data_IF_573451260879
#
_entry.id   IF_573451260879
#
_cell.length_a   1.000
_cell.length_b   1.000
_cell.length_c   1.000
_cell.angle_alpha   90.00
_cell.angle_beta   90.00
_cell.angle_gamma   90.00
#
_symmetry.space_group_name_H-M   'P 1'
#
loop_
_entity.id
_entity.type
_entity.pdbx_description
1 polymer ?
#
# COMPACT_ATOMS: atom_id res chain seq x y z
N UNK A 1 -6.75 -5.61 -16.95
CA UNK A 1 -5.80 -6.91 -16.80
C UNK A 1 -6.27 -8.11 -15.24
N UNK A 2 -6.14 -8.97 -15.67
CA UNK A 2 -6.75 -10.17 -14.25
C UNK A 2 -5.25 -10.65 -13.75
N UNK A 3 -5.29 -10.29 -12.61
CA UNK A 3 -4.11 -10.60 -11.90
C UNK A 3 -4.15 -11.92 -11.50
N UNK A 4 -2.86 -12.67 -11.71
CA UNK A 4 -2.49 -14.07 -11.57
C UNK A 4 -2.06 -13.60 -10.44
N UNK A 5 -2.40 -13.97 -8.80
CA UNK A 5 -1.49 -14.10 -7.48
C UNK A 5 -0.66 -15.27 -7.85
N UNK A 6 0.42 -14.65 -7.25
CA UNK A 6 1.41 -16.19 -7.05
C UNK A 6 1.05 -17.01 -6.23
N UNK A 7 1.28 -18.35 -5.74
CA UNK A 7 1.05 -18.78 -4.82
C UNK A 7 1.68 -18.30 -3.35
N UNK A 8 2.93 -17.72 -3.28
CA UNK A 8 3.35 -16.92 -2.45
C UNK A 8 2.11 -15.65 -1.61
N UNK A 9 1.45 -15.13 -3.15
CA UNK A 9 0.97 -14.27 -2.35
C UNK A 9 -0.76 -14.94 -1.49
N UNK A 10 -0.71 -15.89 -2.54
CA UNK A 10 -2.20 -16.68 -1.76
C UNK A 10 -2.16 -17.23 -0.28
N UNK A 11 -0.70 -17.88 -0.25
CA UNK A 11 -0.45 -18.53 1.18
C UNK A 11 -0.50 -17.14 1.90
N UNK A 12 0.01 -15.81 1.81
CA UNK A 12 0.26 -14.47 2.65
C UNK A 12 -1.15 -14.24 2.84
N UNK A 13 -1.99 -13.86 1.95
CA UNK A 13 -3.61 -13.92 2.09
C UNK A 13 -4.02 -15.36 3.01
N UNK A 14 -4.00 -16.20 2.80
CA UNK A 14 -5.00 -17.56 3.72
C UNK A 14 -4.07 -16.78 5.22
N UNK A 15 -3.09 -16.64 5.07
CA UNK A 15 -2.04 -16.38 6.63
C UNK A 15 -2.93 -14.86 7.32
N UNK A 16 -3.13 -14.14 6.46
CA UNK A 16 -3.66 -12.49 6.69
C UNK A 16 -4.95 -12.91 7.20
N UNK A 17 -5.60 -13.84 6.59
CA UNK A 17 -7.34 -13.84 6.87
C UNK A 17 -7.12 -14.86 8.08
N UNK A 18 -6.74 -15.55 8.29
CA UNK A 18 -6.53 -16.21 9.41
C UNK A 18 -6.21 -15.46 10.95
N UNK A 19 -5.32 -14.62 10.90
CA UNK A 19 -5.26 -13.72 11.79
C UNK A 19 -6.05 -12.66 11.96
N UNK A 20 -6.09 -11.98 11.22
CA UNK A 20 -7.09 -10.85 11.14
C UNK A 20 -8.33 -11.24 10.91
N UNK A 21 -9.36 -12.25 10.17
CA UNK A 21 -10.92 -12.15 10.18
C UNK A 21 -11.18 -11.16 8.99
N UNK A 22 -9.99 -10.22 8.13
CA UNK A 22 -10.25 -9.18 7.30
C UNK A 22 -9.90 -10.10 6.27
N UNK A 23 -10.67 -9.87 4.94
CA UNK A 23 -10.14 -10.15 4.11
C UNK A 23 -9.28 -9.00 2.93
N UNK A 24 -8.56 -9.41 2.57
CA UNK A 24 -7.53 -8.46 1.81
C UNK A 24 -7.83 -8.24 0.64
N UNK A 25 -8.26 -6.77 0.29
CA UNK A 25 -8.50 -6.43 -1.12
C UNK A 25 -7.62 -7.59 -2.10
N UNK A 26 -6.01 -6.84 -1.95
CA UNK A 26 -5.31 -7.32 -2.32
C UNK A 26 -3.89 -7.38 -1.44
N UNK A 27 -2.66 -8.36 -2.39
CA UNK A 27 -1.48 -8.41 -1.43
C UNK A 27 -0.71 -7.77 -2.21
N UNK A 28 0.71 -7.22 -2.06
CA UNK A 28 1.66 -6.50 -3.08
C UNK A 28 2.91 -6.91 -2.09
N UNK A 29 3.87 -8.14 -2.95
CA UNK A 29 5.21 -8.46 -2.19
C UNK A 29 6.73 -7.89 -2.52
N UNK A 30 7.30 -6.74 -1.72
CA UNK A 30 8.17 -6.15 -2.17
C UNK A 30 9.27 -5.39 -0.98
N UNK A 31 9.95 -6.48 -0.51
CA UNK A 31 11.08 -6.53 0.72
C UNK A 31 10.01 -6.68 1.85
N UNK A 32 8.54 -6.14 2.18
CA UNK A 32 7.52 -5.87 3.53
C UNK A 32 6.41 -6.42 2.08
N UNK A 33 5.58 -7.48 3.22
CA UNK A 33 4.06 -7.72 2.44
C UNK A 33 3.08 -6.35 2.55
N UNK A 34 2.72 -5.73 1.76
CA UNK A 34 1.78 -4.92 2.00
C UNK A 34 0.37 -5.48 1.31
N UNK A 35 -0.84 -5.61 2.54
CA UNK A 35 -2.18 -5.71 2.67
C UNK A 35 -2.77 -4.53 2.45
N UNK A 36 -3.64 -4.43 1.40
CA UNK A 36 -5.13 -3.24 0.69
C UNK A 36 -5.84 -4.13 1.46
N UNK A 37 -6.87 -3.07 2.23
CA UNK A 37 -8.11 -3.78 3.00
C UNK A 37 -9.11 -2.89 2.10
N UNK A 38 -10.28 -3.18 2.99
CA UNK A 38 -11.63 -1.92 2.30
C UNK A 38 -11.48 -1.31 3.60
N UNK A 39 -12.15 0.17 3.22
CA UNK A 39 -12.28 0.94 4.41
C UNK A 39 -13.08 0.84 5.50
N UNK A 40 -12.01 1.37 6.86
CA UNK A 40 -12.47 0.86 8.39
C UNK A 40 -12.26 -0.42 8.47
N UNK A 41 -11.63 -1.06 7.68
CA UNK A 41 -10.90 -2.50 7.85
C UNK A 41 -9.73 -2.34 8.77
N UNK A 42 -9.00 -1.28 8.13
CA UNK A 42 -7.43 -1.46 8.81
C UNK A 42 -7.24 -1.45 10.55
N UNK A 43 -8.06 -0.99 10.95
CA UNK A 43 -8.19 -1.11 12.66
C UNK A 43 -7.75 -2.54 13.44
N UNK A 44 -9.15 -3.18 12.68
CA UNK A 44 -9.44 -4.69 12.87
C UNK A 44 -8.28 -5.38 12.01
N UNK A 45 -7.85 -5.27 11.01
CA UNK A 45 -6.49 -5.94 10.68
C UNK A 45 -5.09 -5.32 11.31
N UNK A 46 -4.93 -4.55 11.74
CA UNK A 46 -4.11 -4.18 12.94
C UNK A 46 -3.99 -4.81 13.84
N UNK A 47 -5.30 -4.87 15.11
CA UNK A 47 -5.53 -5.37 16.02
C UNK A 47 -5.06 -4.49 16.83
N UNK A 48 -5.63 -4.93 18.09
CA UNK A 48 -5.24 -4.03 19.26
C UNK A 48 -3.73 -3.78 19.84
N UNK A 49 -3.18 -2.68 19.76
CA UNK A 49 -1.43 -2.27 19.74
C UNK A 49 -0.94 -2.86 18.46
N UNK A 50 -1.55 -3.23 17.81
CA UNK A 50 -0.79 -4.22 16.83
C UNK A 50 -0.45 -5.50 16.80
N UNK A 51 -1.21 -6.14 17.72
CA UNK A 51 -0.90 -7.53 17.69
C UNK A 51 -0.89 -8.29 16.93
N UNK A 52 -2.03 -7.87 15.67
CA UNK A 52 -2.14 -8.88 14.78
C UNK A 52 -0.91 -8.84 13.58
N UNK A 53 -0.47 -7.35 13.21
CA UNK A 53 0.83 -7.10 12.53
C UNK A 53 1.88 -7.77 13.05
N UNK A 54 1.95 -8.05 14.52
CA UNK A 54 3.25 -8.39 15.06
C UNK A 54 3.57 -9.87 14.76
N UNK A 55 2.15 -10.54 14.92
CA UNK A 55 1.94 -12.06 14.67
C UNK A 55 2.33 -12.37 13.42
N UNK A 56 1.55 -11.76 12.71
CA UNK A 56 2.10 -11.85 10.86
C UNK A 56 3.32 -11.97 10.89
N UNK A 57 3.98 -10.70 11.00
CA UNK A 57 5.20 -10.36 11.27
C UNK A 57 6.39 -11.27 11.47
N UNK A 58 5.58 -12.15 12.84
CA UNK A 58 6.80 -13.50 13.36
C UNK A 58 6.13 -14.66 12.39
N UNK A 59 5.28 -14.81 11.84
CA UNK A 59 4.85 -15.76 11.16
C UNK A 59 5.11 -15.75 9.86
N UNK A 60 5.05 -14.89 9.02
CA UNK A 60 5.66 -14.28 7.12
C UNK A 60 7.14 -14.54 7.45
N UNK A 61 7.89 -14.21 8.77
CA UNK A 61 9.56 -13.59 8.26
C UNK A 61 9.23 -12.52 7.82
N UNK A 62 8.34 -11.46 7.93
CA UNK A 62 8.14 -10.10 6.60
C UNK A 62 7.97 -8.93 7.22
N UNK A 63 8.13 -7.87 7.59
CA UNK A 63 7.42 -6.66 7.52
C UNK A 63 6.19 -6.62 7.30
N UNK A 64 5.27 -6.29 7.88
CA UNK A 64 3.25 -6.10 7.57
C UNK A 64 3.08 -4.52 7.54
N UNK A 65 2.98 -4.40 6.57
CA UNK A 65 2.25 -3.16 6.20
C UNK A 65 1.09 -3.42 6.04
N UNK A 66 -0.28 -2.24 6.49
CA UNK A 66 -1.64 -2.54 6.01
C UNK A 66 -2.29 -1.18 5.39
N UNK A 67 -3.20 -1.09 4.64
CA UNK A 67 -3.46 -0.05 3.99
C UNK A 67 -4.87 0.17 3.60
N UNK A 68 -5.71 1.16 3.85
CA UNK A 68 -7.33 1.14 3.34
C UNK A 68 -7.18 1.11 1.82
N UNK A 69 -7.95 0.87 1.21
CA UNK A 69 -8.06 0.86 -0.24
C UNK A 69 -9.17 2.30 0.20
N UNK A 70 -8.97 2.97 -0.98
CA UNK A 70 -9.81 4.65 -1.51
C UNK A 70 -10.40 4.47 -2.85
N UNK A 71 -11.55 4.73 -2.96
CA UNK A 71 -11.97 5.08 -4.41
C UNK A 71 -11.71 6.31 -4.84
N UNK A 72 -11.45 7.32 -4.06
CA UNK A 72 -10.88 8.55 -4.57
C UNK A 72 -9.26 8.09 -4.94
N UNK A 73 -8.55 8.80 -6.01
CA UNK A 73 -6.96 7.67 -5.86
C UNK A 73 -6.02 8.72 -5.46
N UNK A 74 -6.67 10.17 -4.93
CA UNK A 74 -5.72 11.25 -4.39
C UNK A 74 -6.17 10.26 -2.55
N UNK A 75 -7.06 10.49 -2.10
CA UNK A 75 -6.81 9.81 -0.73
C UNK A 75 -6.13 8.27 -0.79
N UNK A 76 -6.43 7.34 -1.87
CA UNK A 76 -5.69 6.45 -1.82
C UNK A 76 -4.28 6.61 -1.85
N UNK A 77 -3.51 7.31 -2.80
CA UNK A 77 -1.78 7.61 -2.51
C UNK A 77 -1.75 8.36 -0.88
N UNK A 78 -2.43 8.98 -0.15
CA UNK A 78 -1.99 9.35 0.79
C UNK A 78 -1.94 8.39 1.87
N UNK A 79 -3.10 7.54 1.68
CA UNK A 79 -2.88 6.21 2.56
C UNK A 79 -1.66 5.60 2.34
N UNK A 80 -0.87 5.59 1.11
CA UNK A 80 0.13 4.79 0.39
C UNK A 80 1.32 5.53 0.80
N UNK A 81 1.69 6.65 1.30
CA UNK A 81 2.59 7.67 1.87
C UNK A 81 2.83 7.76 3.08
N UNK A 82 1.60 7.56 3.60
CA UNK A 82 1.51 8.00 4.85
C UNK A 82 2.90 7.32 6.01
N UNK A 83 3.48 8.01 7.00
CA UNK A 83 2.95 9.00 8.00
C UNK A 83 3.57 10.14 6.89
N UNK A 84 3.90 10.59 5.55
CA UNK A 84 4.42 11.28 4.87
C UNK A 84 3.15 12.32 4.66
N UNK A 85 2.84 13.44 4.53
CA UNK A 85 1.89 14.56 3.97
C UNK A 85 2.31 15.65 3.53
N UNK A 86 1.42 15.80 2.22
CA UNK A 86 2.22 16.33 0.89
C UNK A 86 0.96 16.74 0.12
N UNK A 87 1.01 17.72 -0.80
CA UNK A 87 0.06 18.61 -1.16
C UNK A 87 -0.35 17.29 -2.41
N UNK A 88 -1.32 16.60 -2.75
CA UNK A 88 -1.85 15.45 -4.06
C UNK A 88 -2.70 16.07 -4.39
N UNK A 89 -2.39 16.24 -6.55
CA UNK A 89 -3.64 16.72 -6.60
C UNK A 89 -3.58 16.48 -8.03
N UNK A 90 -4.49 16.53 -8.70
CA UNK A 90 -4.92 16.26 -10.21
C UNK A 90 -3.86 17.34 -11.11
N UNK A 91 -2.64 17.26 -11.89
CA UNK A 91 -1.99 17.86 -12.78
C UNK A 91 -3.27 17.50 -14.56
N UNK A 92 -3.41 16.46 -14.88
CA UNK A 92 -4.71 16.19 -15.67
C UNK A 92 -5.67 15.26 -15.26
N UNK A 93 -5.94 14.69 -16.25
CA UNK A 93 -6.97 13.08 -16.44
C UNK A 93 -6.23 11.98 -15.95
N UNK A 94 -5.09 12.25 -16.49
CA UNK A 94 -4.01 10.50 -16.27
C UNK A 94 -2.91 11.21 -15.38
N UNK A 95 -2.59 11.99 -14.92
CA UNK A 95 -1.42 12.36 -14.06
C UNK A 95 -1.83 12.76 -12.42
N UNK A 96 -1.83 12.42 -11.59
CA UNK A 96 -1.57 12.75 -10.17
C UNK A 96 0.07 13.34 -9.95
N UNK A 97 0.21 14.40 -9.27
CA UNK A 97 1.26 14.65 -8.53
C UNK A 97 1.58 14.84 -7.13
N UNK A 98 2.75 14.13 -6.50
CA UNK A 98 2.35 14.18 -5.02
C UNK A 98 3.95 15.47 -4.93
N UNK A 99 3.21 16.80 -4.39
CA UNK A 99 4.14 17.44 -3.83
C UNK A 99 4.32 17.72 -2.49
N UNK A 100 6.02 17.62 -1.92
CA UNK A 100 5.99 16.95 -0.40
C UNK A 100 7.56 18.10 -0.21
N UNK A 101 7.88 18.09 0.90
CA UNK A 101 9.03 18.90 1.40
C UNK A 101 10.29 17.95 0.75
N UNK A 102 11.50 18.53 0.05
CA UNK A 102 12.58 17.83 -0.10
C UNK A 102 13.23 16.33 0.43
N UNK A 103 13.03 16.61 1.91
CA UNK A 103 13.30 15.33 2.43
C UNK A 103 12.60 14.25 2.14
N UNK A 104 11.06 14.41 2.37
CA UNK A 104 10.29 13.54 1.83
C UNK A 104 10.12 12.98 0.37
N UNK A 105 10.56 13.94 -0.34
CA UNK A 105 10.58 13.51 -1.39
C UNK A 105 11.60 12.42 -2.13
N UNK A 106 12.73 12.67 -0.95
CA UNK A 106 13.68 11.50 -1.23
C UNK A 106 13.68 10.23 -0.61
N UNK A 107 12.49 10.07 0.45
CA UNK A 107 12.13 8.90 1.34
C UNK A 107 10.47 8.36 0.03
N UNK A 108 9.89 9.22 -0.45
CA UNK A 108 8.92 8.59 -1.36
C UNK A 108 9.56 7.91 -3.00
N UNK A 109 10.66 8.54 -3.31
CA UNK A 109 11.27 8.17 -4.30
C UNK A 109 12.26 6.95 -4.42
N UNK A 110 13.46 6.93 -3.09
CA UNK A 110 14.01 6.10 -2.80
C UNK A 110 14.95 5.67 -4.13
N UNK A 111 16.28 5.30 -3.23
CA UNK A 111 17.32 4.48 -3.83
C UNK A 111 16.67 3.83 -5.06
N UNK A 112 17.00 4.42 -6.43
CA UNK A 112 17.27 4.29 -7.83
C UNK A 112 15.38 4.08 -8.06
N UNK A 113 15.17 5.16 -7.34
CA UNK A 113 13.41 4.83 -7.85
C UNK A 113 12.41 3.82 -7.40
N UNK A 114 13.27 3.02 -6.82
CA UNK A 114 12.26 1.63 -6.24
C UNK A 114 11.27 1.69 -5.78
N UNK A 115 11.16 2.63 -4.81
CA UNK A 115 10.11 3.10 -3.66
C UNK A 115 8.93 3.24 -4.55
N UNK A 116 9.21 4.72 -5.22
CA UNK A 116 8.50 5.22 -6.05
C UNK A 116 7.74 4.36 -7.15
N UNK A 117 8.25 3.64 -8.15
CA UNK A 117 8.05 2.38 -9.04
C UNK A 117 6.85 1.41 -8.38
N UNK A 118 7.41 1.03 -7.20
CA UNK A 118 6.92 0.47 -6.45
C UNK A 118 4.95 0.88 -6.22
N UNK A 119 5.05 2.06 -5.70
CA UNK A 119 3.82 3.08 -5.74
C UNK A 119 3.27 2.80 -6.64
N UNK A 120 3.70 3.73 -7.78
CA UNK A 120 3.56 3.15 -8.95
C UNK A 120 2.60 2.23 -9.50
N UNK A 121 2.95 0.57 -9.24
CA UNK A 121 2.81 -0.02 -9.50
C UNK A 121 1.37 -0.55 -8.96
N UNK A 122 1.75 -0.53 -7.49
CA UNK A 122 0.07 -0.53 -6.52
C UNK A 122 -1.05 0.30 -7.30
N UNK A 123 -1.06 1.67 -7.43
CA UNK A 123 -1.85 2.43 -7.93
C UNK A 123 -2.15 2.24 -9.37
N UNK A 124 -1.58 1.75 -10.31
CA UNK A 124 -2.03 1.19 -11.34
C UNK A 124 -2.55 0.03 -12.01
N UNK A 125 -2.63 -0.22 -10.89
CA UNK A 125 -3.58 -1.72 -10.53
C UNK A 125 -4.62 -1.52 -9.81
N UNK A 126 -4.92 -0.29 -9.73
CA UNK A 126 -6.41 0.03 -9.11
C UNK A 126 -7.28 0.83 -10.01
N UNK A 127 -6.03 2.09 -10.74
CA UNK A 127 -6.71 3.37 -11.19
C UNK A 127 -5.32 3.63 -12.37
N UNK A 128 -6.17 3.91 -13.81
CA UNK A 128 -5.48 4.16 -15.40
C UNK A 128 -4.86 4.97 -15.06
N UNK A 129 -3.97 5.88 -14.31
CA UNK A 129 -3.36 7.17 -13.93
C UNK A 129 -1.58 6.86 -13.64
N UNK A 130 -0.92 8.27 -14.23
CA UNK A 130 0.46 8.42 -13.40
C UNK A 130 0.77 8.95 -12.60
N UNK A 131 1.70 8.72 -11.38
CA UNK A 131 2.30 9.39 -10.40
C UNK A 131 3.73 9.88 -10.82
N UNK A 132 3.74 11.40 -10.33
CA UNK A 132 4.55 12.11 -10.38
C UNK A 132 4.87 12.69 -9.09
N UNK A 133 6.44 12.60 -8.65
CA UNK A 133 6.43 13.65 -7.18
C UNK A 133 7.41 14.59 -7.51
N UNK A 134 6.88 15.88 -7.29
CA UNK A 134 7.00 17.30 -7.83
C UNK A 134 7.91 17.22 -6.53
#
# INVERSE_FOLDING_TARGET
>A
MRQILTRQEIDYINAFEGVTHVPPKNCFLNGEALFIVMPGKGGRAIGKRGTNVSRLAKMLRKKIRIVEFDDDPLEFIANLIAPIKGKIYKSSEQEICIEVKSVEKAYIIGRDRHRLKYIQRIVAHYFPIIIKVV
#
